data_IF_816176555062
#
_entry.id   IF_816176555062
#
_cell.length_a   1.000
_cell.length_b   1.000
_cell.length_c   1.000
_cell.angle_alpha   90.00
_cell.angle_beta   90.00
_cell.angle_gamma   90.00
#
_symmetry.space_group_name_H-M   'P 1'
#
loop_
_entity.id
_entity.type
_entity.pdbx_description
1 polymer ?
#
# COMPACT_ATOMS: atom_id res chain seq x y z
N UNK A 1 -90.31 7.46 -10.94
CA UNK A 1 -89.46 8.37 -9.40
C UNK A 1 -88.44 7.33 -9.68
N UNK A 2 -87.83 8.54 -9.69
CA UNK A 2 -85.83 7.92 -9.90
C UNK A 2 -84.84 8.24 -8.46
N UNK A 3 -84.17 7.27 -8.25
CA UNK A 3 -83.84 6.90 -6.60
C UNK A 3 -82.16 7.28 -7.57
N UNK A 4 -81.70 7.84 -7.40
CA UNK A 4 -80.01 8.77 -7.41
C UNK A 4 -79.16 7.28 -6.27
N UNK A 5 -78.28 6.94 -6.83
CA UNK A 5 -77.45 5.74 -5.66
C UNK A 5 -76.37 6.81 -5.70
N UNK A 6 -75.86 7.49 -5.10
CA UNK A 6 -74.47 7.82 -4.42
C UNK A 6 -73.37 6.97 -4.20
N UNK A 7 -72.40 6.34 -5.43
CA UNK A 7 -71.45 5.70 -4.87
C UNK A 7 -69.80 6.48 -4.22
N UNK A 8 -70.49 5.84 -3.06
CA UNK A 8 -68.74 6.22 -2.06
C UNK A 8 -67.77 5.77 -3.27
N UNK A 9 -66.50 6.67 -3.62
CA UNK A 9 -65.56 6.31 -3.98
C UNK A 9 -63.91 6.21 -3.19
N UNK A 10 -64.11 5.15 -2.60
CA UNK A 10 -62.75 4.54 -1.68
C UNK A 10 -61.35 4.74 -2.19
N UNK A 11 -60.48 5.74 -2.34
CA UNK A 11 -59.29 5.94 -3.04
C UNK A 11 -58.36 5.06 -1.70
N UNK A 12 -57.71 3.65 -2.38
CA UNK A 12 -57.16 2.94 -1.70
C UNK A 12 -55.42 4.20 -2.11
N UNK A 13 -54.72 4.43 -1.16
CA UNK A 13 -53.61 4.63 -1.62
C UNK A 13 -52.31 4.11 -1.11
N UNK A 14 -51.97 3.73 -2.02
CA UNK A 14 -50.95 2.14 -2.44
C UNK A 14 -49.83 3.25 -1.82
N UNK A 15 -49.65 2.94 -0.84
CA UNK A 15 -47.56 3.68 -0.33
C UNK A 15 -46.95 2.72 -1.36
N UNK A 16 -45.85 2.76 -2.51
CA UNK A 16 -44.69 2.25 -3.26
C UNK A 16 -44.12 2.13 -2.12
N UNK A 17 -43.93 1.42 -1.14
CA UNK A 17 -42.03 1.98 -0.49
C UNK A 17 -41.17 1.67 -1.62
N UNK A 18 -40.58 2.49 -1.57
CA UNK A 18 -39.00 2.15 -2.69
C UNK A 18 -37.93 1.65 -1.98
N UNK A 19 -38.05 0.23 -2.07
CA UNK A 19 -36.76 -0.70 -1.75
C UNK A 19 -36.20 -0.04 -3.01
N UNK A 20 -35.56 0.93 -2.97
CA UNK A 20 -34.29 1.43 -3.58
C UNK A 20 -32.61 0.54 -2.87
N UNK A 21 -32.27 -0.89 -3.35
CA UNK A 21 -30.99 -1.37 -3.16
C UNK A 21 -30.09 -0.58 -3.41
N UNK A 22 -29.37 -0.43 -2.43
CA UNK A 22 -27.96 1.05 -2.37
C UNK A 22 -27.29 0.33 -3.38
N UNK A 23 -26.53 1.23 -4.23
CA UNK A 23 -26.01 1.13 -4.84
C UNK A 23 -24.80 0.18 -4.59
N UNK A 24 -24.35 -0.94 -5.48
CA UNK A 24 -23.33 -1.37 -4.67
C UNK A 24 -22.13 -0.34 -4.74
N UNK A 25 -21.61 -0.36 -3.55
CA UNK A 25 -20.36 0.21 -3.42
C UNK A 25 -19.43 -0.26 -4.09
N UNK A 26 -19.03 0.54 -5.77
CA UNK A 26 -17.91 0.12 -6.09
C UNK A 26 -16.46 0.82 -5.15
N UNK A 27 -16.72 0.21 -4.46
CA UNK A 27 -15.14 0.06 -3.69
C UNK A 27 -13.89 -0.15 -5.09
N UNK A 28 -13.53 0.69 -5.63
CA UNK A 28 -12.33 0.28 -6.12
C UNK A 28 -11.66 -0.45 -5.20
N UNK A 29 -10.12 -1.09 -5.73
CA UNK A 29 -8.95 -1.41 -5.41
C UNK A 29 -8.83 -0.66 -4.01
N UNK A 30 -9.08 -1.04 -2.68
CA UNK A 30 -9.37 -0.78 -1.93
C UNK A 30 -7.64 -0.03 -1.51
N UNK A 31 -7.31 1.39 -1.22
CA UNK A 31 -5.92 1.74 -1.42
C UNK A 31 -5.79 1.92 -0.01
N UNK A 32 -4.47 1.23 -0.19
CA UNK A 32 -3.66 1.03 0.87
C UNK A 32 -3.25 2.19 2.11
N UNK A 33 -3.13 3.22 3.02
CA UNK A 33 -2.69 4.13 3.93
C UNK A 33 -1.36 3.81 4.07
N UNK A 34 -0.27 3.95 3.89
CA UNK A 34 1.32 3.93 4.63
C UNK A 34 1.69 5.07 4.90
N UNK A 35 1.79 4.87 6.63
CA UNK A 35 2.18 6.21 7.39
C UNK A 35 3.73 5.62 7.85
N UNK A 36 4.44 6.81 8.11
CA UNK A 36 5.69 6.23 9.30
C UNK A 36 5.74 7.36 10.47
N UNK A 37 6.22 6.68 11.62
CA UNK A 37 6.28 7.54 12.57
C UNK A 37 7.39 8.97 12.75
N UNK A 38 8.36 8.68 11.07
CA UNK A 38 9.89 9.02 11.63
C UNK A 38 9.29 10.60 10.11
N UNK A 39 8.63 10.37 9.39
CA UNK A 39 8.11 11.66 8.52
C UNK A 39 6.87 11.12 7.89
N UNK A 40 6.50 12.14 7.91
CA UNK A 40 5.34 12.38 6.43
C UNK A 40 5.94 12.59 5.50
N UNK A 41 4.68 12.21 4.05
CA UNK A 41 4.01 12.44 2.98
C UNK A 41 4.74 13.32 2.65
N UNK A 42 6.29 13.11 1.74
CA UNK A 42 6.98 13.86 1.04
C UNK A 42 7.71 15.08 2.11
N UNK A 43 8.17 14.18 3.02
CA UNK A 43 9.17 15.41 3.80
C UNK A 43 10.20 14.55 3.98
N UNK A 44 11.05 15.10 4.24
CA UNK A 44 12.76 14.48 4.39
C UNK A 44 12.19 13.64 5.73
N UNK A 45 13.21 12.63 5.05
CA UNK A 45 13.39 11.11 6.16
C UNK A 45 14.55 11.39 6.95
N UNK A 46 14.15 11.61 8.29
CA UNK A 46 15.54 11.92 9.36
C UNK A 46 17.10 11.25 8.89
N UNK A 47 17.81 11.74 9.13
CA UNK A 47 19.55 11.52 9.54
C UNK A 47 19.79 9.76 9.72
N UNK A 48 19.11 9.72 10.89
CA UNK A 48 19.04 8.00 11.04
C UNK A 48 18.49 7.42 11.08
N UNK A 49 17.52 7.07 9.72
CA UNK A 49 17.45 6.44 8.64
C UNK A 49 18.21 6.96 6.92
N UNK A 50 19.24 7.04 7.19
CA UNK A 50 20.02 7.46 6.32
C UNK A 50 21.57 7.08 5.97
N UNK A 51 22.32 6.87 5.13
CA UNK A 51 23.62 6.93 5.29
C UNK A 51 24.67 7.73 5.97
N UNK A 52 24.05 8.87 6.34
CA UNK A 52 24.99 9.61 6.76
C UNK A 52 24.57 9.92 8.33
N UNK A 53 23.77 9.12 9.06
CA UNK A 53 23.22 8.33 10.40
C UNK A 53 23.74 7.09 10.68
N UNK A 54 22.96 5.77 11.70
CA UNK A 54 22.78 5.03 11.61
C UNK A 54 22.25 3.85 10.41
N UNK A 55 21.65 4.56 9.44
CA UNK A 55 21.04 3.66 8.51
C UNK A 55 19.90 2.56 8.96
N UNK A 56 19.01 2.84 10.11
CA UNK A 56 18.25 1.78 10.05
C UNK A 56 16.61 2.17 9.67
N UNK A 57 15.87 1.01 9.89
CA UNK A 57 14.85 1.15 9.08
C UNK A 57 13.73 1.70 9.57
N UNK A 58 13.05 3.00 8.87
CA UNK A 58 12.63 3.53 9.27
C UNK A 58 10.92 3.11 9.81
N UNK A 59 9.99 3.07 10.53
CA UNK A 59 8.99 2.04 11.17
C UNK A 59 7.85 2.75 10.68
N UNK A 60 7.37 1.83 9.32
CA UNK A 60 6.59 1.85 9.01
C UNK A 60 4.95 1.14 9.64
N UNK A 61 3.78 1.88 8.89
CA UNK A 61 2.99 1.29 9.35
C UNK A 61 1.91 1.23 8.31
N UNK A 62 0.66 0.71 8.36
CA UNK A 62 -0.12 0.77 6.91
C UNK A 62 -1.48 0.08 7.76
N UNK A 63 -2.64 0.69 6.49
CA UNK A 63 -4.17 0.18 6.93
C UNK A 63 -4.90 0.00 5.71
N UNK A 64 -6.07 -0.21 5.50
CA UNK A 64 -6.57 -0.89 4.27
C UNK A 64 -6.39 -1.99 3.13
N UNK A 65 -5.91 -2.61 3.97
CA UNK A 65 -5.24 -4.05 3.29
C UNK A 65 -6.44 -4.86 3.31
N UNK A 66 -7.28 -5.50 2.52
CA UNK A 66 -7.91 -6.13 2.24
C UNK A 66 -8.56 -7.18 2.41
N UNK A 67 -9.45 -7.35 3.58
CA UNK A 67 -9.56 -9.37 4.30
C UNK A 67 -9.63 -10.25 3.16
N UNK A 68 -9.48 -9.89 2.29
CA UNK A 68 -9.14 -10.92 1.43
C UNK A 68 -7.82 -11.25 0.89
N UNK A 69 -6.76 -10.21 1.46
CA UNK A 69 -5.27 -10.38 0.95
C UNK A 69 -4.75 -11.42 2.28
N UNK A 70 -3.97 -12.79 1.74
CA UNK A 70 -3.58 -13.57 2.23
C UNK A 70 -1.78 -13.14 3.02
N UNK A 71 -1.25 -11.98 2.48
CA UNK A 71 0.01 -11.24 2.35
C UNK A 71 0.35 -9.81 2.22
N UNK A 72 1.71 -9.25 2.54
CA UNK A 72 1.51 -8.54 2.30
C UNK A 72 3.37 -8.43 1.40
N UNK A 73 3.58 -7.62 0.60
CA UNK A 73 5.25 -7.04 0.25
C UNK A 73 5.03 -5.73 0.50
N UNK A 74 6.70 -5.34 0.57
CA UNK A 74 6.79 -4.10 0.75
C UNK A 74 8.39 -3.91 -0.32
N UNK A 75 8.02 -2.56 -1.28
CA UNK A 75 9.21 -2.34 -2.18
C UNK A 75 9.51 -1.02 -2.07
N UNK A 76 10.67 -0.91 -1.82
CA UNK A 76 11.34 0.34 -1.57
C UNK A 76 12.19 1.12 -2.73
N UNK A 77 11.84 1.93 -3.67
CA UNK A 77 12.92 2.32 -4.77
C UNK A 77 12.86 3.90 -4.48
N UNK A 78 14.16 4.45 -5.27
CA UNK A 78 14.85 5.82 -6.04
C UNK A 78 14.31 5.64 -7.08
N UNK A 79 13.24 6.28 -7.41
CA UNK A 79 12.92 6.38 -8.54
C UNK A 79 13.96 7.47 -9.47
N UNK A 80 14.76 8.23 -8.74
CA UNK A 80 15.53 9.44 -9.38
C UNK A 80 17.17 8.96 -10.12
N UNK A 81 17.47 7.38 -9.29
CA UNK A 81 18.78 6.55 -9.27
C UNK A 81 18.05 5.39 -10.48
N UNK A 82 17.69 5.74 -11.33
CA UNK A 82 16.89 4.81 -12.01
C UNK A 82 16.72 3.77 -11.71
N UNK A 83 15.65 3.38 -10.91
CA UNK A 83 14.46 2.49 -10.34
C UNK A 83 15.35 1.53 -9.41
N UNK A 84 16.49 2.60 -8.26
CA UNK A 84 17.33 2.00 -7.28
C UNK A 84 16.27 1.52 -6.41
N UNK A 85 16.40 -0.28 -6.51
CA UNK A 85 15.79 -0.86 -5.40
C UNK A 85 17.08 -1.20 -3.75
N UNK A 86 15.91 -0.11 -2.78
CA UNK A 86 16.45 -0.17 -1.73
C UNK A 86 16.31 -1.30 -0.62
N UNK A 87 14.64 -1.82 -0.69
CA UNK A 87 14.21 -3.09 -0.13
C UNK A 87 13.06 -3.86 -0.75
N UNK A 88 13.32 -5.08 -1.01
CA UNK A 88 12.51 -6.24 -1.64
C UNK A 88 11.71 -6.84 -0.20
N UNK A 89 11.25 -6.44 0.58
CA UNK A 89 10.42 -7.83 1.66
C UNK A 89 9.48 -8.44 1.45
N UNK A 90 9.42 -9.29 1.11
CA UNK A 90 8.18 -10.11 0.75
C UNK A 90 7.22 -10.97 1.61
N UNK A 91 6.42 -11.50 1.33
CA UNK A 91 5.53 -12.40 2.25
C UNK A 91 5.24 -12.22 3.78
N UNK A 92 5.13 -11.17 3.99
CA UNK A 92 5.07 -10.26 5.39
C UNK A 92 3.72 -10.51 5.72
N UNK A 93 3.29 -10.68 6.92
CA UNK A 93 1.75 -10.99 7.68
C UNK A 93 1.11 -9.90 7.40
N UNK A 94 -0.26 -9.98 7.05
CA UNK A 94 -1.01 -9.06 6.98
C UNK A 94 -1.58 -8.31 8.46
N UNK A 95 -1.26 -8.67 9.43
CA UNK A 95 -1.29 -8.57 10.89
C UNK A 95 -0.29 -9.09 11.92
N UNK A 96 0.67 -7.96 12.51
CA UNK A 96 0.44 -6.64 12.61
C UNK A 96 0.51 -5.69 11.27
N UNK A 97 -0.29 -4.48 11.33
CA UNK A 97 0.30 -3.98 9.68
C UNK A 97 1.39 -2.95 9.79
N UNK A 98 2.65 -3.07 10.08
CA UNK A 98 3.75 -2.93 10.47
C UNK A 98 5.40 -3.37 9.96
N UNK A 99 5.72 -3.18 10.20
CA UNK A 99 7.11 -3.13 9.62
C UNK A 99 8.08 -2.46 10.73
N UNK A 100 9.28 -2.95 11.43
CA UNK A 100 10.63 -1.92 11.73
C UNK A 100 12.03 -2.80 11.98
N UNK A 101 11.69 -3.65 11.11
CA UNK A 101 12.85 -4.85 11.13
C UNK A 101 12.84 -5.42 9.65
N UNK A 102 13.93 -6.59 9.51
CA UNK A 102 14.05 -7.48 8.66
C UNK A 102 13.20 -8.47 8.58
N UNK A 103 12.76 -8.63 7.25
CA UNK A 103 11.85 -9.18 6.92
C UNK A 103 12.50 -10.79 6.54
N UNK A 104 11.54 -12.24 6.81
CA UNK A 104 11.59 -13.50 7.21
C UNK A 104 12.29 -14.23 4.91
N UNK A 105 11.33 -13.19 4.59
CA UNK A 105 11.86 -13.57 3.03
C UNK A 105 12.11 -12.15 2.08
N UNK A 106 13.21 -12.00 1.64
CA UNK A 106 13.73 -10.61 1.04
C UNK A 106 14.20 -10.66 -0.12
N UNK A 107 14.19 -10.37 -1.46
CA UNK A 107 14.75 -10.44 -2.76
C UNK A 107 16.14 -9.68 -2.45
N UNK A 108 17.08 -9.62 -3.62
CA UNK A 108 18.32 -8.58 -3.56
C UNK A 108 17.35 -7.46 -3.99
N UNK A 109 18.19 -6.45 -3.38
CA UNK A 109 18.19 -4.75 -3.72
C UNK A 109 19.37 -4.54 -4.89
N UNK A 110 19.30 -3.41 -5.70
CA UNK A 110 20.21 -2.86 -6.80
C UNK A 110 21.49 -3.21 -5.92
N UNK A 111 22.27 -3.09 -4.50
CA UNK A 111 23.05 -3.72 -4.27
C UNK A 111 23.57 -4.99 -4.58
N UNK A 112 22.75 -5.71 -4.62
CA UNK A 112 23.14 -7.27 -4.85
C UNK A 112 22.84 -7.89 -3.28
N UNK A 113 22.76 -7.58 -2.62
CA UNK A 113 22.38 -8.17 -1.28
C UNK A 113 20.87 -8.11 -0.81
N UNK A 114 20.20 -9.09 0.01
CA UNK A 114 19.25 -9.06 1.13
C UNK A 114 19.11 -7.74 1.81
N UNK A 115 17.99 -7.43 2.25
CA UNK A 115 17.68 -6.29 3.09
C UNK A 115 17.72 -5.33 2.36
N UNK A 116 17.66 -4.26 3.96
CA UNK A 116 17.63 -2.33 3.90
C UNK A 116 18.67 -2.20 3.75
N UNK A 117 18.90 -1.37 2.34
CA UNK A 117 19.87 -0.10 2.23
C UNK A 117 19.64 0.99 2.17
N UNK A 118 20.22 2.35 3.34
CA UNK A 118 19.79 3.83 3.38
C UNK A 118 19.74 4.20 2.25
N UNK A 119 18.79 4.99 2.28
CA UNK A 119 19.40 6.55 1.39
C UNK A 119 20.40 7.08 1.03
N UNK A 120 21.16 7.29 0.29
CA UNK A 120 22.43 8.05 -0.11
C UNK A 120 22.57 8.93 -1.05
N UNK A 121 22.09 9.85 -1.45
CA UNK A 121 21.44 10.17 -2.82
C UNK A 121 23.10 10.97 -3.20
N UNK A 122 23.98 10.74 -4.66
CA UNK A 122 25.09 11.73 -4.12
C UNK A 122 25.24 13.11 -4.92
N UNK A 123 23.96 13.41 -5.14
CA UNK A 123 23.91 14.96 -5.51
C UNK A 123 22.02 15.35 -5.75
N UNK A 124 22.02 16.15 -5.19
CA UNK A 124 20.38 16.78 -5.43
C UNK A 124 19.84 16.19 -4.00
N UNK A 125 18.32 15.90 -4.50
CA UNK A 125 17.32 15.75 -3.90
C UNK A 125 16.53 14.76 -4.64
N UNK A 126 16.72 13.03 -3.72
CA UNK A 126 16.05 11.88 -3.91
C UNK A 126 15.26 11.69 -3.59
N UNK A 127 14.07 11.00 -4.21
CA UNK A 127 12.48 10.71 -3.19
C UNK A 127 12.72 8.98 -3.28
N UNK A 128 11.98 9.26 -2.46
CA UNK A 128 11.88 7.70 -1.91
C UNK A 128 10.67 6.96 -1.45
N UNK A 129 9.86 5.85 -2.44
CA UNK A 129 9.01 5.11 -2.51
C UNK A 129 8.65 4.14 -1.54
N UNK A 130 7.85 4.01 -0.68
CA UNK A 130 7.95 3.03 0.32
C UNK A 130 5.93 1.86 -0.12
N UNK A 131 6.59 1.21 -0.99
CA UNK A 131 5.07 0.81 -1.79
C UNK A 131 4.55 -0.61 -0.97
N UNK A 132 3.73 -0.09 -0.36
CA UNK A 132 3.20 -1.41 0.35
C UNK A 132 1.97 -2.22 -0.39
N UNK A 133 2.20 -3.37 -0.74
CA UNK A 133 1.14 -4.49 -1.52
C UNK A 133 0.32 -5.33 -0.69
N UNK A 134 -0.84 -5.20 -1.49
CA UNK A 134 -1.87 -6.66 -0.68
C UNK A 134 -1.31 -7.67 -1.59
N UNK A 135 -1.66 -8.50 -1.14
CA UNK A 135 -1.28 -9.67 -2.13
C UNK A 135 -2.29 -11.03 -1.78
N UNK A 136 -3.34 -11.37 -2.38
CA UNK A 136 -4.21 -12.30 -2.43
C UNK A 136 -3.72 -13.43 -2.21
N UNK A 137 -2.28 -14.37 -2.13
CA UNK A 137 -1.50 -15.04 -2.35
C UNK A 137 -0.43 -14.72 -1.82
N UNK A 138 0.58 -15.71 -0.91
CA UNK A 138 2.20 -15.39 -1.09
C UNK A 138 2.78 -15.71 -2.31
N UNK A 139 3.68 -15.13 -2.39
CA UNK A 139 4.52 -14.78 -3.59
C UNK A 139 5.31 -16.11 -3.92
N UNK A 140 5.44 -17.20 -2.84
CA UNK A 140 6.38 -17.91 -3.03
C UNK A 140 8.03 -18.14 -3.58
N UNK A 141 8.43 -16.73 -3.61
CA UNK A 141 9.46 -16.28 -3.86
C UNK A 141 10.21 -16.71 -2.79
N UNK A 142 11.88 -17.40 -3.32
CA UNK A 142 12.67 -18.27 -1.85
C UNK A 142 13.49 -16.62 -1.53
N UNK A 143 13.87 -16.72 -0.24
CA UNK A 143 14.62 -15.74 0.33
C UNK A 143 16.00 -15.49 -0.96
N UNK A 144 16.76 -13.98 -1.17
CA UNK A 144 18.15 -13.94 -1.53
C UNK A 144 17.27 -14.18 -3.05
N UNK A 145 16.08 -14.81 -3.36
CA UNK A 145 15.81 -14.48 -5.10
C UNK A 145 16.34 -12.93 -5.71
N UNK A 146 16.63 -12.76 -7.08
CA UNK A 146 16.36 -12.01 -8.46
C UNK A 146 15.31 -10.78 -7.46
N UNK A 147 15.74 -9.68 -7.50
CA UNK A 147 14.54 -8.54 -7.64
C UNK A 147 13.24 -8.66 -8.71
N UNK A 148 14.01 -8.58 -9.89
CA UNK A 148 13.13 -8.75 -11.32
C UNK A 148 12.06 -10.07 -10.90
N UNK A 149 12.44 -11.27 -10.28
CA UNK A 149 11.28 -12.41 -10.27
C UNK A 149 10.36 -12.28 -9.10
N UNK A 150 10.97 -10.90 -7.80
CA UNK A 150 9.73 -11.03 -6.77
C UNK A 150 8.96 -10.15 -7.19
N UNK A 151 9.08 -9.30 -8.13
CA UNK A 151 8.56 -7.90 -9.06
C UNK A 151 7.38 -8.54 -9.82
N UNK A 152 7.96 -9.92 -10.33
CA UNK A 152 6.70 -10.15 -10.96
C UNK A 152 5.86 -11.14 -10.57
N UNK A 153 6.24 -11.70 -9.18
CA UNK A 153 5.18 -12.32 -8.62
C UNK A 153 4.82 -11.24 -7.55
N UNK A 154 4.62 -10.61 -6.87
CA UNK A 154 4.24 -9.04 -6.99
C UNK A 154 2.92 -9.16 -7.29
N UNK A 155 3.59 -8.38 -8.87
CA UNK A 155 2.29 -7.93 -9.82
C UNK A 155 1.42 -9.16 -10.34
N UNK A 156 1.48 -10.70 -10.04
CA UNK A 156 1.05 -11.89 -10.31
C UNK A 156 -0.36 -11.57 -9.02
N UNK A 157 -0.09 -11.74 -7.98
CA UNK A 157 -0.71 -11.68 -6.83
C UNK A 157 -1.31 -10.23 -5.88
N UNK A 158 -0.76 -9.23 -6.55
CA UNK A 158 -1.59 -7.51 -5.91
C UNK A 158 -2.53 -7.78 -6.15
N UNK A 159 -3.70 -7.12 -5.10
CA UNK A 159 -4.87 -6.50 -5.21
C UNK A 159 -4.84 -5.57 -4.74
N UNK A 160 -4.25 -5.00 -3.87
CA UNK A 160 -3.98 -3.21 -3.86
C UNK A 160 -2.51 -3.20 -3.52
N UNK A 161 -2.53 -1.54 -3.59
CA UNK A 161 -1.34 -0.95 -2.92
C UNK A 161 -1.22 0.43 -2.44
N UNK A 162 -0.17 0.88 -1.46
CA UNK A 162 -0.44 2.46 -1.39
C UNK A 162 0.68 2.83 -1.20
N UNK A 163 1.76 3.57 -1.04
CA UNK A 163 2.53 4.89 -1.09
C UNK A 163 2.95 5.93 -0.14
N UNK A 164 4.20 5.89 0.30
CA UNK A 164 4.19 6.93 1.32
C UNK A 164 5.77 7.36 0.63
N UNK A 165 5.79 8.81 0.27
CA UNK A 165 6.86 8.79 -0.13
C UNK A 165 7.85 9.91 1.03
N UNK A 166 9.20 9.68 0.96
CA UNK A 166 10.10 10.55 1.90
C UNK A 166 11.22 11.47 0.81
N UNK A 167 12.11 12.09 1.23
CA UNK A 167 12.97 12.62 0.43
C UNK A 167 14.23 13.08 1.21
N UNK A 168 15.61 12.51 0.50
CA UNK A 168 16.73 12.30 1.32
C UNK A 168 17.66 13.94 0.06
N UNK A 169 17.79 15.34 0.42
CA UNK A 169 18.79 16.04 0.21
C UNK A 169 20.39 15.32 0.15
N UNK A 170 20.97 14.95 -0.86
CA UNK A 170 22.80 14.98 -0.53
C UNK A 170 23.00 16.24 0.27
N UNK A 171 23.51 15.54 1.61
CA UNK A 171 24.74 17.06 2.15
C UNK A 171 25.75 17.32 1.22
N UNK A 172 25.43 18.40 0.51
CA UNK A 172 26.14 18.90 -0.13
C UNK A 172 27.97 19.31 0.60
N UNK A 173 28.66 18.60 0.05
CA UNK A 173 30.23 18.80 0.62
C UNK A 173 31.19 19.99 0.13
#
# INVERSE_FOLDING_TARGET
>A
MRALLVGALLLAVAGCGSDNPAPPSDAGPADIVVTSSAFDEGAEIPEQFTCTGVGDIPPLTWTGVPASAAAVALVVIDPDAHDYYHWVALDLPTSPATVDGPADVEARNSKGSTGWTPPCPPSGTHHYEFTVYALDAPTGVADGSETARALDAIDEHAIAHGTLTGVVSSSAG
#
